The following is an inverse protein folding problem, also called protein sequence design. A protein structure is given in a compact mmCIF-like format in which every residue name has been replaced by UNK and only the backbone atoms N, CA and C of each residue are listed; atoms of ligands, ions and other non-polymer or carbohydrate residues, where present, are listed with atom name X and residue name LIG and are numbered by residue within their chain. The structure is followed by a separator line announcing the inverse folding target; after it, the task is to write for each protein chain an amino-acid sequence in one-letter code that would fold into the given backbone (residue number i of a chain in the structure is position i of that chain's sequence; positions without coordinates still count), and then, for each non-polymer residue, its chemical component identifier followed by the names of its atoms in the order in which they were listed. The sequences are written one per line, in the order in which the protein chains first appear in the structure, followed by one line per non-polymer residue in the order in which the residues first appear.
data_IF_665857146222
#
_entry.id   IF_665857146222
#
_cell.length_a   1.000
_cell.length_b   1.000
_cell.length_c   1.000
_cell.angle_alpha   90.00
_cell.angle_beta   90.00
_cell.angle_gamma   90.00
#
_symmetry.space_group_name_H-M   'P 1'
#
loop_
_entity.id
_entity.type
_entity.pdbx_description
1 polymer ?
#
# COMPACT_ATOMS: atom_id res chain seq x y z
N UNK A 1 15.18 15.83 29.09
CA UNK A 1 15.08 14.11 29.45
C UNK A 1 14.33 14.22 27.65
N UNK A 2 15.01 13.81 26.70
CA UNK A 2 14.35 13.56 25.56
C UNK A 2 13.28 13.22 25.84
N UNK A 3 12.20 13.38 24.98
CA UNK A 3 10.64 12.62 25.22
C UNK A 3 10.99 11.08 24.55
N UNK A 4 10.11 10.01 25.54
CA UNK A 4 10.05 8.97 24.61
C UNK A 4 9.59 8.42 23.96
N UNK A 5 10.78 7.83 22.95
CA UNK A 5 9.80 7.38 21.41
C UNK A 5 9.31 6.03 21.82
N UNK A 6 8.32 6.15 21.79
CA UNK A 6 7.19 5.16 21.60
C UNK A 6 7.81 4.14 20.41
N UNK A 7 8.08 4.77 19.50
CA UNK A 7 8.43 3.54 18.33
C UNK A 7 9.92 2.58 18.40
N UNK A 8 11.03 3.33 19.67
CA UNK A 8 11.87 2.19 20.22
C UNK A 8 11.15 1.33 20.94
N UNK A 9 10.21 1.70 21.40
CA UNK A 9 9.46 0.45 22.53
C UNK A 9 8.36 -0.24 21.83
N UNK A 10 7.94 0.21 21.08
CA UNK A 10 6.81 -0.94 20.61
C UNK A 10 7.43 -1.19 19.26
N UNK A 11 7.40 -2.78 18.81
CA UNK A 11 7.08 -3.23 17.73
C UNK A 11 5.61 -3.53 17.36
N UNK A 12 5.43 -2.31 16.63
CA UNK A 12 4.02 -1.84 15.59
C UNK A 12 3.79 -3.46 15.18
N UNK A 13 4.63 -4.22 14.49
CA UNK A 13 3.76 -5.55 13.62
C UNK A 13 3.78 -6.55 14.64
N UNK A 14 3.75 -6.45 16.46
CA UNK A 14 3.48 -7.16 17.16
C UNK A 14 1.97 -6.92 17.88
N UNK A 15 1.20 -5.08 17.16
CA UNK A 15 -0.07 -5.30 17.79
C UNK A 15 -1.10 -5.27 16.24
N UNK A 16 -0.25 -5.06 15.13
CA UNK A 16 -0.82 -5.58 13.73
C UNK A 16 -1.59 -6.28 13.46
N UNK A 17 -0.88 -7.21 13.82
CA UNK A 17 -0.91 -9.25 13.82
C UNK A 17 -1.78 -9.35 14.58
N UNK A 18 -1.96 -9.29 15.84
CA UNK A 18 -3.57 -9.44 16.16
C UNK A 18 -4.74 -9.09 16.15
N UNK A 19 -4.54 -7.89 15.67
CA UNK A 19 -5.82 -7.00 15.41
C UNK A 19 -6.11 -7.54 13.70
N UNK A 20 -5.14 -7.55 12.84
CA UNK A 20 -5.79 -8.36 11.46
C UNK A 20 -6.51 -9.53 11.66
N UNK A 21 -5.99 -10.91 12.81
CA UNK A 21 -6.07 -11.81 13.12
C UNK A 21 -7.88 -12.58 13.77
N UNK A 22 -8.32 -11.03 14.15
CA UNK A 22 -9.63 -11.03 14.92
C UNK A 22 -10.74 -10.81 13.88
N UNK A 23 -10.83 -11.90 12.95
CA UNK A 23 -11.85 -11.68 11.86
C UNK A 23 -13.56 -11.90 12.55
N UNK A 24 -13.75 -11.20 13.11
CA UNK A 24 -15.27 -11.38 13.65
C UNK A 24 -16.10 -11.40 12.51
N UNK A 25 -17.32 -12.05 11.89
CA UNK A 25 -18.54 -12.03 10.97
C UNK A 25 -18.11 -11.81 9.31
N UNK A 26 -18.91 -11.83 8.50
CA UNK A 26 -18.92 -12.09 7.14
C UNK A 26 -18.51 -9.88 6.65
N UNK A 27 -19.19 -9.39 7.12
CA UNK A 27 -18.36 -7.88 7.10
C UNK A 27 -17.53 -7.10 7.29
N UNK A 28 -17.31 -7.97 8.55
CA UNK A 28 -15.99 -7.80 8.95
C UNK A 28 -14.60 -8.10 7.94
N UNK A 29 -14.71 -9.32 7.35
CA UNK A 29 -13.71 -10.10 6.61
C UNK A 29 -14.28 -9.67 5.31
N UNK A 30 -14.98 -8.36 4.94
CA UNK A 30 -14.94 -7.79 3.90
C UNK A 30 -13.81 -6.43 3.91
N UNK A 31 -13.98 -5.91 4.78
CA UNK A 31 -13.47 -4.62 4.94
C UNK A 31 -11.51 -5.20 5.40
N UNK A 32 -11.62 -6.37 6.49
CA UNK A 32 -11.26 -6.02 7.26
C UNK A 32 -9.70 -7.28 5.89
N UNK A 33 -10.64 -7.57 4.75
CA UNK A 33 -9.80 -8.08 3.74
C UNK A 33 -8.68 -7.15 2.60
N UNK A 34 -9.37 -5.80 2.92
CA UNK A 34 -8.58 -4.94 2.37
C UNK A 34 -7.76 -3.96 3.03
N UNK A 35 -7.71 -4.30 4.31
CA UNK A 35 -6.57 -3.39 5.20
C UNK A 35 -5.57 -4.72 5.26
N UNK A 36 -4.20 -3.72 5.22
CA UNK A 36 -3.15 -4.41 5.15
C UNK A 36 -2.38 -4.24 6.08
N UNK A 37 -1.52 -5.31 6.52
CA UNK A 37 -0.32 -4.95 8.40
C UNK A 37 0.18 -3.39 7.98
N UNK A 38 0.66 -2.86 6.98
CA UNK A 38 0.86 -1.28 6.75
C UNK A 38 0.50 -0.44 7.13
N UNK A 39 -1.46 -1.22 7.21
CA UNK A 39 -1.96 0.28 7.06
C UNK A 39 -2.57 0.15 8.96
N UNK A 40 -2.54 -1.04 9.58
CA UNK A 40 -3.02 -0.72 10.68
C UNK A 40 -1.48 -0.03 11.53
N UNK A 41 -0.38 -0.58 11.09
CA UNK A 41 1.06 -0.02 11.05
C UNK A 41 0.89 1.58 11.46
N UNK A 42 0.56 2.12 10.24
CA UNK A 42 0.16 3.62 9.97
C UNK A 42 -0.38 4.75 10.87
N UNK A 43 -1.71 3.57 11.20
CA UNK A 43 -2.68 3.92 12.26
C UNK A 43 -2.28 4.45 13.41
N UNK A 44 -1.50 3.28 13.65
CA UNK A 44 -1.01 3.07 15.53
C UNK A 44 0.13 4.47 15.30
N UNK A 45 0.88 4.51 14.36
CA UNK A 45 1.99 5.23 14.22
C UNK A 45 1.38 6.67 13.76
N UNK A 46 -0.13 7.27 13.47
CA UNK A 46 -0.69 8.12 13.64
C UNK A 46 -0.72 8.58 15.59
N UNK A 47 -1.36 7.68 15.91
CA UNK A 47 -1.92 7.89 17.32
C UNK A 47 -0.50 7.99 18.31
N UNK A 48 0.42 7.49 17.97
CA UNK A 48 2.16 7.54 18.56
C UNK A 48 2.76 8.98 18.36
N UNK A 49 2.87 9.66 16.97
CA UNK A 49 2.94 10.80 16.56
C UNK A 49 2.13 12.05 16.86
N UNK A 50 0.84 11.58 17.17
CA UNK A 50 -0.31 12.63 17.81
C UNK A 50 0.02 12.72 19.37
N UNK A 51 0.58 11.67 20.32
CA UNK A 51 1.00 11.93 21.16
C UNK A 51 2.36 13.12 21.59
N UNK A 52 3.72 12.43 20.77
CA UNK A 52 4.45 13.06 20.77
C UNK A 52 4.80 14.27 20.60
N UNK A 53 3.71 15.21 19.61
CA UNK A 53 3.38 16.58 18.92
C UNK A 53 2.85 16.85 20.09
N UNK A 54 2.02 16.35 21.38
CA UNK A 54 1.08 17.34 22.58
C UNK A 54 2.51 16.85 23.04
N UNK A 55 3.16 15.75 24.01
CA UNK A 55 4.20 15.68 24.68
C UNK A 55 5.59 16.87 24.39
N UNK A 56 5.70 17.33 23.51
CA UNK A 56 6.71 18.33 23.44
C UNK A 56 6.36 19.41 23.97
N UNK A 57 4.62 20.30 24.10
CA UNK A 57 4.47 21.20 24.58
C UNK A 57 4.23 21.21 25.97
N UNK A 58 4.46 20.21 26.76
CA UNK A 58 4.52 20.05 28.27
C UNK A 58 5.97 19.83 28.88
N UNK A 59 6.09 20.73 29.91
CA UNK A 59 7.31 20.70 30.85
C UNK A 59 7.20 19.51 31.23
N UNK A 60 8.79 18.86 31.41
CA UNK A 60 8.97 17.29 31.69
C UNK A 60 8.44 16.95 32.80
N UNK A 61 7.77 17.21 34.33
CA UNK A 61 6.99 17.27 35.02
C UNK A 61 5.66 16.60 34.91
N UNK A 62 5.21 17.10 34.05
CA UNK A 62 3.97 17.15 32.92
C UNK A 62 3.50 15.73 32.30
N UNK A 63 4.61 15.12 31.63
CA UNK A 63 5.04 14.16 31.27
C UNK A 63 4.38 12.59 31.95
N UNK A 64 3.40 11.97 31.36
CA UNK A 64 2.90 10.73 31.77
C UNK A 64 3.32 9.79 31.91
N UNK A 65 4.68 9.43 31.90
CA UNK A 65 5.79 8.55 32.77
C UNK A 65 6.72 9.30 33.60
N UNK A 66 7.03 10.90 33.82
CA UNK A 66 7.32 11.34 34.77
C UNK A 66 8.57 10.91 35.50
N UNK A 67 7.53 10.39 36.47
CA UNK A 67 7.63 9.55 37.81
C UNK A 67 7.96 8.22 37.47
N UNK A 68 7.63 7.73 36.01
CA UNK A 68 8.33 5.69 36.23
C UNK A 68 9.78 6.01 36.06
N UNK A 69 9.99 4.52 36.57
CA UNK A 69 11.27 4.36 36.61
C UNK A 69 11.85 3.97 35.51
N UNK A 70 13.50 4.57 35.21
CA UNK A 70 14.47 4.13 33.41
C UNK A 70 14.15 2.86 33.51
N UNK A 71 14.35 2.86 32.63
CA UNK A 71 14.20 1.43 31.74
C UNK A 71 14.71 0.19 31.94
N UNK A 72 14.14 -1.09 32.60
CA UNK A 72 14.61 -2.13 32.83
C UNK A 72 13.49 -3.44 32.39
N UNK A 73 13.79 -4.54 33.12
CA UNK A 73 12.77 -5.18 32.60
C UNK A 73 11.57 -5.35 33.12
N UNK A 74 10.76 -4.20 33.92
CA UNK A 74 9.60 -4.04 34.31
C UNK A 74 8.94 -2.11 34.00
N UNK A 75 10.20 -1.67 32.82
CA UNK A 75 10.26 -0.37 32.73
C UNK A 75 9.18 0.19 31.50
N UNK A 76 9.06 1.09 31.57
CA UNK A 76 7.83 1.67 30.28
C UNK A 76 7.70 0.93 29.02
N UNK A 77 8.66 0.53 28.62
CA UNK A 77 8.47 -0.13 27.35
C UNK A 77 7.98 -1.18 27.31
N UNK A 78 8.04 -2.25 28.64
CA UNK A 78 7.59 -3.74 28.81
C UNK A 78 5.88 -3.28 28.98
N UNK A 79 5.54 -2.20 29.85
CA UNK A 79 4.27 -2.27 30.43
C UNK A 79 3.25 -1.62 28.77
N UNK A 80 3.81 -0.81 28.21
CA UNK A 80 3.21 -0.66 26.80
C UNK A 80 2.80 -1.19 26.06
N UNK A 81 4.04 -2.76 26.03
CA UNK A 81 3.79 -3.90 24.95
C UNK A 81 3.05 -4.41 25.57
N UNK A 82 2.63 -5.06 27.26
CA UNK A 82 1.96 -5.64 27.50
C UNK A 82 0.13 -5.19 27.57
N UNK A 83 0.41 -4.07 27.34
CA UNK A 83 -1.07 -3.08 27.65
C UNK A 83 -1.62 -2.79 25.92
N UNK A 84 -0.69 -2.64 24.78
CA UNK A 84 -1.70 -2.88 23.67
C UNK A 84 -1.68 -4.75 23.37
N UNK A 85 -1.33 -5.34 24.17
CA UNK A 85 -1.36 -7.23 23.90
C UNK A 85 -2.64 -7.37 24.62
N UNK A 86 -2.66 -6.69 25.47
CA UNK A 86 -4.20 -6.84 25.85
C UNK A 86 -5.46 -7.46 25.53
N UNK A 87 -6.38 -8.11 25.51
CA UNK A 87 -7.19 -8.15 24.91
C UNK A 87 -8.12 -7.54 24.69
N UNK A 88 -8.57 -7.01 25.63
CA UNK A 88 -9.91 -5.93 26.17
C UNK A 88 -9.12 -4.79 25.50
N UNK A 89 -7.87 -4.09 25.31
CA UNK A 89 -7.47 -2.99 24.20
C UNK A 89 -7.01 -3.28 22.92
N UNK A 90 -6.86 -4.54 22.67
CA UNK A 90 -7.14 -5.22 21.45
C UNK A 90 -8.50 -4.90 20.71
N UNK A 91 -9.23 -5.41 21.54
CA UNK A 91 -10.76 -5.58 21.07
C UNK A 91 -11.34 -4.45 20.88
N UNK A 92 -11.08 -3.16 21.73
CA UNK A 92 -11.32 -1.35 21.31
C UNK A 92 -10.43 -0.95 20.00
N UNK A 93 -9.55 -1.25 19.94
CA UNK A 93 -8.71 -0.98 18.57
C UNK A 93 -9.04 -1.49 17.65
N UNK A 94 -10.00 -2.71 17.93
CA UNK A 94 -10.32 -3.45 16.49
C UNK A 94 -11.52 -2.49 15.95
N UNK A 95 -12.69 -1.96 17.02
CA UNK A 95 -14.02 -1.23 16.41
C UNK A 95 -13.94 -0.66 14.78
N UNK A 96 -12.89 0.33 15.14
CA UNK A 96 -12.64 1.09 13.56
C UNK A 96 -12.03 0.24 12.58
N UNK A 97 -11.30 -0.61 12.33
CA UNK A 97 -11.18 -1.42 11.75
C UNK A 97 -12.51 -2.46 10.85
N UNK A 98 -13.64 -2.66 11.88
CA UNK A 98 -15.05 -3.51 11.45
C UNK A 98 -15.84 -2.67 11.62
N UNK A 99 -15.75 -1.12 11.23
CA UNK A 99 -16.78 0.07 10.93
C UNK A 99 -17.57 0.09 12.30
N UNK A 100 -17.12 -0.33 13.75
CA UNK A 100 -18.23 -0.25 14.49
C UNK A 100 -17.85 0.66 16.23
N UNK A 101 -17.42 1.78 15.06
CA UNK A 101 -17.26 3.08 15.83
C UNK A 101 -15.44 3.04 16.39
N UNK A 102 -15.67 4.59 17.51
CA UNK A 102 -14.35 4.69 17.83
C UNK A 102 -13.93 3.61 18.79
N UNK A 103 -13.07 3.57 19.42
CA UNK A 103 -12.47 2.76 20.34
C UNK A 103 -12.98 3.58 22.20
N UNK A 104 -13.31 2.58 23.01
CA UNK A 104 -14.09 3.49 24.10
C UNK A 104 -12.81 3.54 25.19
N UNK A 105 -12.72 4.91 25.81
CA UNK A 105 -11.36 5.37 25.94
C UNK A 105 -11.36 5.25 27.44
N UNK A 106 -13.45 4.91 28.05
CA UNK A 106 -13.15 4.63 29.50
C UNK A 106 -12.49 3.22 29.51
N UNK A 107 -12.85 2.23 29.03
CA UNK A 107 -12.27 1.16 29.15
C UNK A 107 -10.82 1.05 28.63
N UNK A 108 -10.41 1.67 28.10
CA UNK A 108 -8.45 2.30 27.50
C UNK A 108 -8.54 2.74 29.10
N UNK A 109 -8.37 4.05 29.51
CA UNK A 109 -8.21 4.14 30.45
C UNK A 109 -7.99 3.21 32.10
N UNK A 110 -9.08 2.45 32.01
CA UNK A 110 -9.06 1.24 33.06
C UNK A 110 -7.98 0.48 32.73
N UNK A 111 -7.95 0.25 32.20
CA UNK A 111 -7.40 -1.15 31.36
C UNK A 111 -5.55 -0.74 31.69
N UNK A 112 -5.66 0.45 31.33
CA UNK A 112 -4.28 1.47 31.33
C UNK A 112 -3.68 1.74 32.42
N UNK A 113 -4.53 1.94 33.85
CA UNK A 113 -4.03 2.06 35.02
C UNK A 113 -4.23 0.89 36.12
N UNK A 114 -5.30 -0.20 35.50
CA UNK A 114 -4.65 -1.32 36.33
C UNK A 114 -3.53 -2.24 35.78
N UNK A 115 -2.80 -1.94 34.66
CA UNK A 115 -1.78 -2.81 33.93
C UNK A 115 -0.72 -1.84 34.43
N UNK A 116 -0.47 -0.53 35.33
CA UNK A 116 0.33 0.44 35.26
C UNK A 116 0.47 0.05 37.59
N UNK A 117 -0.72 -0.25 37.68
CA UNK A 117 -0.40 -0.63 39.20
C UNK A 117 -0.23 -2.25 39.99
N UNK A 118 -0.30 -3.08 38.27
CA UNK A 118 0.05 -4.41 38.04
C UNK A 118 2.03 -4.16 38.44
N UNK A 119 1.94 -3.54 37.30
CA UNK A 119 3.69 -3.22 37.23
C UNK A 119 4.49 -2.04 38.09
N UNK A 120 3.55 -1.51 38.79
CA UNK A 120 4.23 -0.60 39.81
C UNK A 120 4.70 0.52 39.40
N UNK A 121 3.61 1.13 37.97
CA UNK A 121 4.29 2.72 37.42
C UNK A 121 4.10 3.81 37.49
N UNK A 122 4.31 4.44 38.00
CA UNK A 122 3.90 5.73 38.72
C UNK A 122 3.71 6.53 37.36
N UNK A 123 2.23 6.96 37.26
CA UNK A 123 1.76 7.41 36.17
C UNK A 123 1.64 8.80 36.59
N UNK A 124 1.17 9.84 35.79
CA UNK A 124 1.03 11.19 36.12
C UNK A 124 -0.74 10.98 35.58
N UNK A 125 -1.62 11.08 36.78
CA UNK A 125 -2.74 11.32 36.64
C UNK A 125 -3.30 12.59 35.52
N UNK A 126 -2.94 13.87 35.29
CA UNK A 126 -3.47 14.50 35.29
C UNK A 126 -3.43 14.56 33.47
N UNK A 127 -1.89 14.28 33.35
CA UNK A 127 -1.80 13.31 31.32
C UNK A 127 -2.66 12.33 30.98
N UNK A 128 -2.79 11.37 32.06
CA UNK A 128 -3.00 9.85 31.30
C UNK A 128 -4.72 10.04 30.53
N UNK A 129 -5.77 10.70 31.17
CA UNK A 129 -6.54 10.91 30.08
C UNK A 129 -6.38 11.95 28.76
N UNK A 130 -5.87 12.69 28.83
CA UNK A 130 -5.12 13.63 27.68
C UNK A 130 -4.40 12.65 26.36
N UNK A 131 -2.90 11.78 27.17
CA UNK A 131 -2.24 11.49 26.54
C UNK A 131 -3.13 10.11 25.98
N UNK A 132 -4.24 9.57 26.56
CA UNK A 132 -4.88 7.86 25.65
C UNK A 132 -6.19 8.94 24.51
N UNK A 133 -6.67 10.17 24.94
CA UNK A 133 -7.61 10.62 23.88
C UNK A 133 -6.97 11.35 22.70
N UNK A 134 -5.76 11.61 23.02
CA UNK A 134 -4.81 11.77 21.54
C UNK A 134 -4.33 11.33 20.90
N UNK A 135 -4.20 9.47 21.29
CA UNK A 135 -3.73 8.74 20.53
C UNK A 135 -4.99 8.03 20.02
N UNK A 136 -6.27 8.19 20.62
CA UNK A 136 -7.32 7.35 20.31
C UNK A 136 -7.98 7.80 19.14
N UNK A 137 -7.72 9.15 19.27
CA UNK A 137 -8.58 9.97 18.14
C UNK A 137 -8.01 10.28 16.67
N UNK A 138 -6.44 10.18 16.60
CA UNK A 138 -5.73 10.06 15.84
C UNK A 138 -5.29 8.70 15.30
N UNK A 139 -5.62 7.60 15.54
CA UNK A 139 -5.60 6.37 15.38
C UNK A 139 -7.23 6.00 14.54
N UNK A 140 -8.10 6.62 15.30
CA UNK A 140 -9.10 6.84 15.08
C UNK A 140 -9.56 7.55 13.55
N UNK A 141 -9.14 8.61 13.60
CA UNK A 141 -8.96 9.49 12.33
C UNK A 141 -8.45 8.93 11.09
N UNK A 142 -7.00 8.37 11.67
CA UNK A 142 -6.05 7.32 10.31
C UNK A 142 -6.35 6.56 9.22
N UNK A 143 -7.59 5.24 10.77
CA UNK A 143 -8.29 4.06 10.66
C UNK A 143 -9.42 4.22 9.42
N UNK A 144 -10.17 5.87 9.74
CA UNK A 144 -11.05 5.72 9.06
C UNK A 144 -11.17 6.53 7.28
N UNK A 145 -9.80 7.09 7.52
CA UNK A 145 -9.26 7.63 5.94
C UNK A 145 -9.09 6.71 5.07
N UNK A 146 -8.17 5.16 5.93
CA UNK A 146 -7.68 4.49 5.20
C UNK A 146 -8.43 3.61 4.62
N UNK A 147 -9.68 2.84 5.64
CA UNK A 147 -10.40 2.69 5.36
C UNK A 147 -11.66 3.12 3.77
N UNK A 148 -11.50 4.44 4.15
CA UNK A 148 -12.36 5.01 2.79
C UNK A 148 -11.38 4.90 1.63
N UNK A 149 -9.75 5.13 1.95
CA UNK A 149 -8.87 4.79 0.72
C UNK A 149 -9.16 3.54 0.03
N UNK A 150 -9.25 2.65 0.93
CA UNK A 150 -8.97 1.24 0.19
C UNK A 150 -10.71 1.13 -0.16
N UNK A 151 -11.46 1.24 0.43
CA UNK A 151 -13.00 1.28 -0.63
C UNK A 151 -12.47 1.49 -1.76
N UNK A 152 -12.85 2.95 -1.78
CA UNK A 152 -12.36 3.82 -3.21
C UNK A 152 -11.51 2.80 -3.80
N UNK A 153 -10.55 2.54 -3.95
CA UNK A 153 -9.15 1.97 -4.64
C UNK A 153 -9.95 0.88 -4.82
N UNK A 154 -10.40 0.39 -3.98
CA UNK A 154 -11.66 -1.26 -5.04
C UNK A 154 -12.27 -0.69 -5.90
N UNK A 155 -13.37 0.40 -5.46
CA UNK A 155 -14.09 0.82 -6.45
C UNK A 155 -13.46 0.94 -7.71
N UNK A 156 -12.40 2.26 -7.39
CA UNK A 156 -12.00 2.75 -8.70
C UNK A 156 -11.13 1.49 -9.79
N UNK A 157 -10.46 -0.04 -8.81
CA UNK A 157 -9.66 -0.84 -9.61
C UNK A 157 -10.92 -2.16 -10.74
N UNK A 158 -12.03 -2.03 -9.58
CA UNK A 158 -13.62 -2.91 -10.32
C UNK A 158 -13.91 -1.65 -11.57
N UNK A 159 -13.75 -0.68 -11.94
CA UNK A 159 -13.85 -0.08 -12.40
C UNK A 159 -12.92 0.27 -13.70
N UNK A 160 -11.64 0.21 -13.21
CA UNK A 160 -10.62 -0.14 -14.40
C UNK A 160 -10.73 -1.46 -15.22
N UNK A 161 -11.21 -2.40 -14.32
CA UNK A 161 -11.42 -4.10 -14.88
C UNK A 161 -12.17 -4.28 -15.65
N UNK A 162 -13.57 -3.28 -15.52
CA UNK A 162 -14.47 -3.31 -15.77
C UNK A 162 -14.48 -2.42 -18.00
N UNK A 163 -13.55 -1.42 -17.80
CA UNK A 163 -13.69 -0.78 -18.55
C UNK A 163 -12.64 -0.97 -19.76
N UNK A 164 -11.48 -2.09 -19.25
CA UNK A 164 -10.82 -2.32 -20.42
C UNK A 164 -11.01 -4.17 -20.47
N UNK A 165 -12.00 -4.69 -19.62
CA UNK A 165 -11.63 -5.91 -19.70
C UNK A 165 -13.35 -6.02 -20.58
N UNK A 166 -14.12 -5.30 -20.88
CA UNK A 166 -14.90 -5.49 -22.49
C UNK A 166 -14.23 -4.90 -23.44
N UNK A 167 -13.97 -5.72 -24.16
CA UNK A 167 -13.13 -5.63 -25.39
C UNK A 167 -14.41 -6.00 -26.73
N UNK A 168 -14.89 -5.22 -26.92
CA UNK A 168 -15.87 -5.33 -28.35
C UNK A 168 -14.68 -5.03 -29.76
N UNK A 169 -14.78 -5.78 -30.63
CA UNK A 169 -14.24 -6.27 -31.66
C UNK A 169 -14.96 -5.12 -32.88
N UNK A 170 -14.01 -4.49 -33.11
CA UNK A 170 -14.31 -3.23 -34.22
C UNK A 170 -13.93 -3.87 -35.39
N UNK A 171 -15.09 -4.77 -36.35
CA UNK A 171 -14.71 -5.07 -37.49
C UNK A 171 -15.55 -4.93 -38.70
N UNK A 172 -15.77 -4.72 -39.79
CA UNK A 172 -16.50 -4.59 -40.74
C UNK A 172 -17.64 -5.51 -40.65
N UNK A 173 -18.81 -5.14 -40.81
CA UNK A 173 -20.05 -6.05 -40.28
C UNK A 173 -20.62 -6.36 -41.78
N UNK A 174 -19.53 -7.94 -41.52
CA UNK A 174 -20.21 -8.48 -42.45
C UNK A 174 -21.80 -9.20 -42.43
N UNK A 175 -22.70 -9.36 -43.13
CA UNK A 175 -24.02 -10.00 -42.80
C UNK A 175 -24.04 -11.45 -42.66
N UNK A 176 -24.58 -12.13 -41.43
CA UNK A 176 -24.69 -13.18 -40.98
C UNK A 176 -23.06 -13.46 -40.08
N UNK A 177 -22.26 -12.31 -39.33
CA UNK A 177 -21.42 -12.76 -38.25
C UNK A 177 -22.06 -11.83 -37.29
N UNK A 178 -21.93 -12.29 -36.29
CA UNK A 178 -22.12 -12.05 -35.13
C UNK A 178 -21.27 -10.43 -34.17
N UNK A 179 -22.00 -9.28 -34.41
CA UNK A 179 -21.10 -8.21 -34.26
C UNK A 179 -21.05 -7.47 -32.60
N UNK A 180 -21.49 -8.43 -32.14
CA UNK A 180 -22.07 -7.95 -30.87
C UNK A 180 -20.78 -9.12 -29.60
N UNK A 181 -20.07 -9.47 -30.03
CA UNK A 181 -19.54 -10.68 -28.81
C UNK A 181 -18.04 -9.55 -28.21
N UNK A 182 -18.87 -9.05 -26.87
CA UNK A 182 -17.46 -9.13 -26.42
C UNK A 182 -17.37 -9.77 -25.25
N UNK A 183 -15.62 -9.61 -25.57
CA UNK A 183 -14.78 -11.24 -24.88
C UNK A 183 -13.93 -10.36 -23.80
N UNK A 184 -13.89 -11.16 -22.84
CA UNK A 184 -12.56 -10.22 -21.95
C UNK A 184 -11.47 -10.26 -22.12
N UNK A 185 -10.85 -9.17 -22.10
CA UNK A 185 -9.81 -8.98 -22.42
C UNK A 185 -8.27 -9.80 -22.04
N UNK A 186 -8.56 -10.44 -20.48
CA UNK A 186 -7.79 -11.30 -19.73
C UNK A 186 -7.72 -12.67 -20.69
N UNK A 187 -8.68 -13.08 -21.04
CA UNK A 187 -9.20 -14.11 -21.81
C UNK A 187 -9.23 -14.79 -23.34
N UNK A 188 -8.56 -13.14 -24.23
CA UNK A 188 -8.49 -13.36 -25.51
C UNK A 188 -7.01 -12.47 -25.67
N UNK A 189 -6.24 -11.96 -24.45
CA UNK A 189 -4.63 -11.56 -24.93
C UNK A 189 -3.79 -12.53 -25.02
N UNK A 190 -3.23 -12.09 -25.73
CA UNK A 190 -2.03 -13.20 -26.34
C UNK A 190 -0.60 -12.32 -25.47
N UNK A 191 -0.01 -12.75 -25.10
CA UNK A 191 1.03 -11.99 -24.60
C UNK A 191 2.11 -12.10 -25.43
N UNK A 192 2.54 -11.31 -26.28
CA UNK A 192 3.34 -10.64 -26.86
C UNK A 192 4.95 -10.45 -26.54
N UNK A 193 5.80 -10.83 -27.38
CA UNK A 193 7.50 -10.59 -27.20
C UNK A 193 7.64 -9.37 -27.25
N UNK A 194 8.67 -9.00 -26.30
CA UNK A 194 9.07 -7.67 -26.84
C UNK A 194 11.27 -7.55 -26.93
N UNK A 195 11.00 -6.91 -27.47
CA UNK A 195 12.57 -6.65 -27.84
C UNK A 195 13.23 -5.26 -27.00
N UNK A 196 14.36 -5.39 -26.19
CA UNK A 196 15.30 -4.37 -25.29
C UNK A 196 15.78 -3.39 -26.87
N UNK A 197 15.73 -2.04 -26.64
CA UNK A 197 16.46 -1.40 -28.05
C UNK A 197 17.68 -0.65 -26.67
N UNK A 198 19.13 -1.73 -27.22
CA UNK A 198 20.50 -0.81 -26.88
C UNK A 198 20.56 -0.27 -27.73
N UNK A 199 20.55 1.16 -27.41
CA UNK A 199 21.15 2.70 -27.79
C UNK A 199 22.67 2.23 -27.62
N UNK A 200 23.51 2.21 -29.04
CA UNK A 200 24.83 2.41 -28.59
C UNK A 200 24.74 4.29 -28.90
N UNK A 201 25.73 4.34 -27.98
CA UNK A 201 25.69 6.18 -27.65
C UNK A 201 26.52 6.39 -29.11
N UNK A 202 26.05 7.17 -29.81
CA UNK A 202 26.31 7.55 -30.88
C UNK A 202 25.54 7.55 -32.43
N UNK A 203 24.29 6.68 -31.92
CA UNK A 203 23.54 6.32 -33.26
C UNK A 203 22.32 7.03 -33.66
N UNK A 204 22.05 8.35 -33.07
CA UNK A 204 21.05 9.75 -32.82
C UNK A 204 22.11 10.29 -33.77
N UNK A 205 23.15 10.85 -33.85
CA UNK A 205 23.87 12.13 -34.25
C UNK A 205 24.63 11.54 -35.94
N UNK A 206 24.59 10.27 -36.04
CA UNK A 206 24.68 9.36 -37.31
C UNK A 206 23.66 9.47 -37.86
N UNK A 207 22.22 9.13 -37.63
CA UNK A 207 21.04 9.51 -38.20
C UNK A 207 21.06 11.09 -38.72
N UNK A 208 21.04 12.01 -37.92
CA UNK A 208 20.83 13.11 -38.16
C UNK A 208 21.75 13.64 -39.37
N UNK A 209 23.41 13.32 -39.35
CA UNK A 209 24.31 13.59 -40.31
C UNK A 209 23.69 12.74 -42.08
N UNK A 210 23.31 11.60 -41.71
CA UNK A 210 22.54 10.69 -42.51
C UNK A 210 21.40 11.20 -43.22
N UNK A 211 20.84 11.91 -42.34
CA UNK A 211 19.93 12.42 -43.10
C UNK A 211 19.92 13.88 -44.15
N UNK A 212 21.21 14.70 -43.86
CA UNK A 212 21.53 15.48 -44.79
C UNK A 212 21.96 15.09 -45.76
N UNK A 213 22.89 13.92 -45.80
CA UNK A 213 23.43 13.53 -46.90
C UNK A 213 22.81 13.18 -48.34
N UNK A 214 21.53 12.56 -47.91
CA UNK A 214 20.74 12.02 -49.27
C UNK A 214 21.38 10.91 -50.10
N UNK A 215 22.30 10.25 -49.32
CA UNK A 215 22.78 8.83 -49.25
C UNK A 215 21.75 7.91 -48.92
N UNK A 216 20.65 7.02 -49.16
CA UNK A 216 20.27 5.79 -49.18
C UNK A 216 21.28 4.94 -48.31
N UNK A 217 21.31 4.54 -47.42
CA UNK A 217 21.84 2.98 -46.77
C UNK A 217 21.17 2.11 -46.91
N UNK A 218 20.06 1.54 -47.31
CA UNK A 218 19.21 0.01 -47.27
C UNK A 218 20.20 -0.64 -46.39
N UNK A 219 20.87 -1.01 -46.40
CA UNK A 219 21.95 -1.93 -45.35
C UNK A 219 22.59 -1.25 -44.20
N UNK A 220 22.48 -0.09 -43.32
CA UNK A 220 22.94 0.33 -42.17
C UNK A 220 22.04 0.34 -40.94
N UNK A 221 20.88 0.21 -41.67
CA UNK A 221 20.12 0.05 -40.25
C UNK A 221 19.46 -1.23 -39.82
N UNK A 222 20.05 -2.49 -40.30
CA UNK A 222 19.62 -3.85 -39.78
C UNK A 222 21.00 -4.24 -38.17
N UNK A 223 21.96 -3.03 -38.05
CA UNK A 223 22.16 -3.74 -37.01
C UNK A 223 21.95 -2.80 -35.44
N UNK A 224 21.02 -2.56 -35.33
CA UNK A 224 20.72 -2.01 -33.98
C UNK A 224 20.60 -3.46 -33.45
N UNK A 225 21.70 -3.40 -32.55
CA UNK A 225 22.12 -4.01 -31.28
C UNK A 225 20.60 -4.63 -30.85
N UNK A 226 19.92 -5.18 -31.21
CA UNK A 226 18.71 -5.78 -30.48
C UNK A 226 19.14 -5.89 -29.30
N UNK A 227 18.57 -6.15 -28.15
CA UNK A 227 19.08 -6.22 -26.77
C UNK A 227 18.41 -7.37 -26.79
N UNK A 228 18.26 -7.93 -25.54
CA UNK A 228 17.66 -9.11 -25.21
C UNK A 228 15.83 -9.08 -25.84
N UNK A 229 15.33 -10.54 -26.06
CA UNK A 229 14.20 -10.66 -26.75
C UNK A 229 13.56 -11.31 -25.28
N UNK A 230 12.46 -10.96 -24.88
CA UNK A 230 11.70 -11.35 -23.42
C UNK A 230 10.24 -11.40 -23.61
N UNK A 231 9.20 -12.21 -23.07
CA UNK A 231 7.93 -12.10 -22.82
C UNK A 231 7.25 -10.15 -22.62
N UNK A 232 6.32 -9.70 -22.47
CA UNK A 232 6.47 -8.35 -22.03
C UNK A 232 6.01 -8.44 -20.77
N UNK A 233 5.32 -9.45 -20.46
CA UNK A 233 5.43 -9.91 -18.98
C UNK A 233 6.10 -9.77 -18.26
N UNK A 234 7.69 -9.99 -18.48
CA UNK A 234 8.58 -9.84 -17.24
C UNK A 234 9.44 -8.62 -17.68
N UNK A 235 8.77 -7.18 -18.65
CA UNK A 235 9.07 -6.01 -18.69
C UNK A 235 9.17 -5.20 -17.46
N UNK A 236 8.12 -5.38 -16.09
CA UNK A 236 7.89 -4.94 -15.22
C UNK A 236 8.67 -4.93 -14.21
N UNK A 237 9.12 -6.31 -14.02
CA UNK A 237 10.65 -7.24 -13.18
C UNK A 237 12.01 -7.34 -13.25
N UNK A 238 12.00 -6.93 -15.06
CA UNK A 238 13.86 -7.15 -15.23
C UNK A 238 14.18 -5.90 -15.55
N UNK A 239 13.16 -5.08 -16.16
CA UNK A 239 13.61 -3.50 -15.97
C UNK A 239 14.13 -2.77 -14.23
N UNK A 240 15.61 -2.71 -14.75
CA UNK A 240 15.77 -1.73 -13.70
C UNK A 240 15.44 0.13 -13.75
N UNK A 241 14.83 0.25 -14.53
CA UNK A 241 14.67 1.51 -14.62
C UNK A 241 13.32 1.72 -14.61
N UNK A 242 12.89 3.02 -13.62
CA UNK A 242 11.55 3.56 -13.12
C UNK A 242 10.70 3.79 -14.28
N UNK A 243 11.46 4.18 -15.61
CA UNK A 243 10.56 4.30 -17.02
C UNK A 243 10.80 4.01 -17.91
N UNK A 244 9.69 3.19 -18.57
CA UNK A 244 9.69 2.29 -19.66
C UNK A 244 8.92 2.79 -20.96
N UNK A 245 9.65 2.75 -21.52
CA UNK A 245 8.86 3.58 -23.60
C UNK A 245 8.90 2.09 -24.36
N UNK A 246 7.71 2.31 -24.68
CA UNK A 246 7.14 0.84 -25.43
C UNK A 246 6.96 1.37 -27.27
N UNK A 247 7.95 0.67 -27.74
CA UNK A 247 8.01 1.35 -29.40
C UNK A 247 7.01 0.35 -30.52
N UNK A 248 6.49 0.74 -31.46
CA UNK A 248 6.05 -0.28 -32.07
C UNK A 248 5.34 0.72 -33.60
N UNK A 249 4.94 -0.09 -34.27
CA UNK A 249 4.48 0.30 -35.58
C UNK A 249 3.21 0.45 -35.19
N UNK A 250 2.14 1.57 -35.75
CA UNK A 250 0.42 1.66 -35.82
C UNK A 250 -0.11 -0.01 -35.48
N UNK A 251 -0.61 -0.16 -34.69
CA UNK A 251 -1.32 -1.76 -35.17
C UNK A 251 -0.96 -2.51 -34.12
N UNK A 252 0.47 -2.47 -33.77
CA UNK A 252 1.25 -3.67 -33.17
C UNK A 252 0.49 -3.52 -31.42
N UNK A 253 -0.52 -3.31 -31.19
CA UNK A 253 -1.22 -3.35 -30.16
C UNK A 253 -0.71 -2.96 -28.27
N UNK A 254 0.38 -1.70 -28.58
CA UNK A 254 0.58 -1.16 -27.75
C UNK A 254 0.03 -0.75 -26.45
N UNK A 255 -1.19 -0.23 -27.02
CA UNK A 255 -2.51 0.04 -25.91
C UNK A 255 -2.91 -0.87 -25.41
N UNK A 256 -3.01 -1.86 -25.77
CA UNK A 256 -4.10 -3.16 -25.47
C UNK A 256 -3.19 -4.05 -24.75
N UNK A 257 -1.86 -3.84 -24.93
CA UNK A 257 -0.62 -4.76 -24.08
C UNK A 257 -0.74 -3.66 -22.41
N UNK A 258 -0.69 -2.75 -22.36
CA UNK A 258 -0.55 -1.54 -21.20
C UNK A 258 -2.05 -1.54 -20.67
N UNK A 259 -3.01 -1.81 -21.26
CA UNK A 259 -4.52 -2.17 -20.61
C UNK A 259 -4.60 -3.46 -20.03
N UNK A 260 -4.23 -4.45 -20.97
CA UNK A 260 -3.78 -5.90 -20.34
C UNK A 260 -3.30 -5.41 -18.80
N UNK A 261 -2.01 -5.18 -18.62
CA UNK A 261 -1.21 -5.08 -17.64
C UNK A 261 -2.57 -4.36 -16.22
N UNK A 262 -3.24 -3.41 -16.81
CA UNK A 262 -3.84 -2.22 -16.10
C UNK A 262 -4.86 -3.38 -15.39
N UNK A 263 -5.54 -4.33 -16.13
CA UNK A 263 -6.95 -5.30 -15.77
C UNK A 263 -6.42 -6.12 -14.79
N UNK A 264 -4.60 -6.54 -15.19
CA UNK A 264 -4.34 -7.79 -14.13
C UNK A 264 -3.98 -7.12 -12.59
N UNK A 265 -3.24 -5.74 -12.86
CA UNK A 265 -3.15 -5.26 -11.67
C UNK A 265 -4.21 -4.96 -10.91
N UNK A 266 -5.44 -4.71 -11.64
CA UNK A 266 -6.61 -4.23 -10.89
C UNK A 266 -7.84 -5.71 -10.23
N UNK A 267 -7.23 -6.41 -10.99
CA UNK A 267 -7.66 -7.85 -10.40
C UNK A 267 -6.99 -8.54 -9.52
N UNK A 268 -5.99 -7.72 -8.79
CA UNK A 268 -4.94 -8.80 -8.24
C UNK A 268 -4.27 -9.74 -8.41
N UNK A 269 -4.05 -9.75 -9.79
CA UNK A 269 -3.38 -10.61 -10.34
C UNK A 269 -2.09 -10.37 -11.00
N UNK A 270 -1.01 -9.49 -9.86
CA UNK A 270 0.22 -8.75 -10.25
C UNK A 270 1.37 -10.59 -10.29
N UNK A 271 0.87 -11.19 -9.93
CA UNK A 271 2.08 -12.21 -9.89
C UNK A 271 1.81 -12.98 -11.50
N UNK A 272 1.18 -12.76 -12.64
CA UNK A 272 0.55 -12.84 -13.82
C UNK A 272 1.81 -12.10 -14.28
N UNK A 273 1.88 -11.03 -14.20
CA UNK A 273 3.33 -10.04 -14.57
C UNK A 273 4.71 -10.17 -13.53
N UNK A 274 4.85 -11.10 -12.84
CA UNK A 274 6.13 -11.56 -12.47
C UNK A 274 6.21 -10.61 -11.34
N UNK A 275 5.24 -9.83 -10.98
CA UNK A 275 5.63 -9.09 -9.16
C UNK A 275 4.96 -9.75 -8.24
N UNK A 276 5.89 -9.76 -7.40
CA UNK A 276 5.41 -10.18 -6.07
C UNK A 276 4.80 -9.60 -4.91
#
# INVERSE_FOLDING_TARGET
MEPFSFLASLELSKIASPLLGTVAGEAGKRIVKALTKSDVEKAIKAGEDAVKEWEKQLEPSQLLFFHAPPDGLHGVKSFLQGYFTNSAVLEQLHKPLINQGKPDRDILIRVFQQQAETHNIKLNQDSLKPWIERFVNAYFQHTVTYLKFQVAKQDYCEQLANWFDDVKFAGIAVPGQEVEKSEKLAQIFVMPDVVEEVSTAGGWERELLAAESGEKPERALLEKTTGRKFLAQQLLSQSQSRRVVILGAPGSGKTTLMSYFAVMLAESKAEVLGLD
#
